data_IF_296254477670
#
_entry.id   IF_296254477670
#
_cell.length_a   1.000
_cell.length_b   1.000
_cell.length_c   1.000
_cell.angle_alpha   90.00
_cell.angle_beta   90.00
_cell.angle_gamma   90.00
#
_symmetry.space_group_name_H-M   'P 1'
#
loop_
_entity.id
_entity.type
_entity.pdbx_description
1 polymer ?
#
# COMPACT_ATOMS: atom_id res chain seq x y z
N UNK A 1 10.77 2.26 15.74
CA UNK A 1 11.09 2.64 14.51
C UNK A 1 9.28 3.24 13.79
N UNK A 2 9.53 4.69 13.68
CA UNK A 2 8.22 5.02 13.62
C UNK A 2 8.05 5.29 11.89
N UNK A 3 6.61 4.24 11.76
CA UNK A 3 6.20 4.08 10.36
C UNK A 3 4.61 4.96 10.13
N UNK A 4 4.67 5.76 8.95
CA UNK A 4 3.76 6.94 8.56
C UNK A 4 3.23 6.15 7.71
N UNK A 5 2.20 5.33 7.34
CA UNK A 5 1.03 5.45 5.98
C UNK A 5 0.69 6.87 5.91
N UNK A 6 0.28 7.20 4.41
CA UNK A 6 -0.27 8.33 4.23
C UNK A 6 -0.87 8.13 2.98
N UNK A 7 -2.35 8.26 3.24
CA UNK A 7 -3.40 8.25 1.97
C UNK A 7 -3.75 9.97 1.45
N UNK A 8 -4.17 10.09 0.36
CA UNK A 8 -4.80 11.51 0.02
C UNK A 8 -5.13 11.60 -1.07
N UNK A 9 -6.46 12.27 -0.84
CA UNK A 9 -6.93 12.97 -2.20
C UNK A 9 -6.48 14.45 -3.24
N UNK A 10 -5.97 14.15 -4.17
CA UNK A 10 -5.64 14.85 -5.58
C UNK A 10 -6.07 16.23 -5.22
N UNK A 11 -4.79 17.41 -4.87
CA UNK A 11 -5.09 18.90 -4.52
C UNK A 11 -5.55 19.35 -2.74
N UNK A 12 -5.33 18.05 -1.59
CA UNK A 12 -5.59 18.11 -0.36
C UNK A 12 -4.09 18.29 0.52
N UNK A 13 -3.30 18.36 -0.30
CA UNK A 13 -1.81 19.04 0.02
C UNK A 13 -1.53 18.34 1.26
N UNK A 14 -1.81 16.70 1.28
CA UNK A 14 -0.84 15.53 1.79
C UNK A 14 0.63 15.32 0.93
N UNK A 15 0.69 15.78 0.21
CA UNK A 15 2.28 15.69 -0.52
C UNK A 15 2.84 16.53 0.73
N UNK A 16 2.76 17.48 0.86
CA UNK A 16 3.23 18.62 1.73
C UNK A 16 3.56 18.18 3.00
N UNK A 17 1.75 17.55 3.44
CA UNK A 17 2.40 17.06 4.90
C UNK A 17 3.38 15.84 4.65
N UNK A 18 3.29 15.00 3.93
CA UNK A 18 4.37 13.72 4.04
C UNK A 18 5.18 14.33 3.61
N UNK A 19 5.51 15.12 3.20
CA UNK A 19 7.13 16.19 2.94
C UNK A 19 7.93 16.57 4.03
N UNK A 20 6.42 17.33 4.90
CA UNK A 20 7.16 17.53 5.77
C UNK A 20 7.34 16.41 6.88
N UNK A 21 6.59 15.74 7.59
CA UNK A 21 6.54 14.60 8.23
C UNK A 21 8.00 13.99 8.59
N UNK A 22 8.29 14.02 6.54
CA UNK A 22 9.87 13.29 6.85
C UNK A 22 10.90 14.02 6.64
N UNK A 23 10.61 15.36 6.91
CA UNK A 23 12.10 16.57 7.24
C UNK A 23 11.32 16.47 8.94
N UNK A 24 10.42 16.52 9.47
CA UNK A 24 10.60 16.74 10.64
C UNK A 24 10.94 15.37 11.84
N UNK A 25 10.83 14.33 11.28
CA UNK A 25 11.09 13.40 11.98
C UNK A 25 12.50 12.57 11.53
N UNK A 26 13.22 13.16 10.32
CA UNK A 26 14.37 12.51 9.83
C UNK A 26 14.24 11.40 9.10
N UNK A 27 12.89 11.30 8.80
CA UNK A 27 12.67 10.08 7.80
C UNK A 27 12.66 10.03 6.18
N UNK A 28 12.64 9.43 5.61
CA UNK A 28 12.38 9.02 4.34
C UNK A 28 11.19 9.15 3.77
N UNK A 29 10.68 10.22 3.16
CA UNK A 29 9.50 9.27 2.11
C UNK A 29 9.20 8.58 1.08
N UNK A 30 8.83 7.47 1.48
CA UNK A 30 8.86 6.63 0.12
C UNK A 30 7.73 6.82 -0.85
N UNK A 31 7.85 7.27 -1.91
CA UNK A 31 7.26 6.94 -3.28
C UNK A 31 7.55 6.28 -4.57
N UNK A 32 8.57 7.08 -4.64
CA UNK A 32 8.98 6.99 -6.22
C UNK A 32 9.93 5.58 -6.09
N UNK A 33 10.89 5.55 -5.16
CA UNK A 33 11.43 3.97 -4.39
C UNK A 33 10.88 2.98 -4.88
N UNK A 34 9.13 2.65 -4.92
CA UNK A 34 9.32 1.65 -4.91
C UNK A 34 8.65 1.51 -6.91
N UNK A 35 8.61 2.49 -7.43
CA UNK A 35 8.09 2.70 -9.22
C UNK A 35 9.40 1.66 -10.12
N UNK A 36 10.58 2.01 -9.52
CA UNK A 36 11.85 1.10 -10.14
C UNK A 36 11.51 -0.19 -9.76
N UNK A 37 11.92 -0.63 -8.94
CA UNK A 37 11.82 -1.85 -8.78
C UNK A 37 10.63 -2.71 -9.39
N UNK A 38 9.29 -2.32 -8.99
CA UNK A 38 7.66 -2.25 -9.25
C UNK A 38 7.81 -2.30 -11.46
N UNK A 39 8.95 -1.73 -11.65
CA UNK A 39 8.46 -1.71 -13.22
C UNK A 39 9.46 -2.77 -13.79
N UNK A 40 10.63 -2.93 -13.35
CA UNK A 40 11.51 -3.99 -13.44
C UNK A 40 11.02 -5.89 -13.46
N UNK A 41 10.39 -5.80 -12.44
CA UNK A 41 9.74 -7.03 -11.73
C UNK A 41 8.41 -7.33 -12.81
N UNK A 42 7.79 -6.33 -13.12
CA UNK A 42 6.30 -6.67 -14.09
C UNK A 42 7.21 -6.42 -15.64
N UNK A 43 8.33 -5.96 -15.62
CA UNK A 43 9.42 -5.86 -17.46
C UNK A 43 7.90 -4.40 -18.46
N UNK A 44 8.26 -3.62 -17.04
CA UNK A 44 7.08 -2.32 -18.57
C UNK A 44 8.08 -1.46 -18.05
N UNK A 45 8.10 0.02 -18.59
CA UNK A 45 8.11 1.36 -18.79
C UNK A 45 8.07 1.24 -17.04
N UNK A 46 8.93 2.19 -16.28
CA UNK A 46 8.96 3.01 -15.10
C UNK A 46 7.55 3.97 -15.21
N UNK A 47 7.43 4.74 -16.51
CA UNK A 47 6.30 5.87 -16.80
C UNK A 47 4.66 5.36 -16.82
N UNK A 48 4.74 3.84 -17.05
CA UNK A 48 3.76 3.01 -17.25
C UNK A 48 2.90 2.85 -16.28
N UNK A 49 3.83 2.87 -15.36
CA UNK A 49 3.98 2.56 -13.52
C UNK A 49 3.26 3.69 -12.69
N UNK A 50 3.87 4.82 -13.45
CA UNK A 50 3.39 6.08 -12.84
C UNK A 50 2.06 6.48 -13.23
N UNK A 51 2.06 5.98 -14.60
CA UNK A 51 0.81 6.70 -15.19
C UNK A 51 -0.54 5.60 -14.74
N UNK A 52 -0.74 4.40 -14.36
CA UNK A 52 -1.65 3.52 -14.02
C UNK A 52 -1.67 4.07 -12.64
N UNK A 53 -0.80 4.49 -11.96
CA UNK A 53 -1.05 5.15 -10.29
C UNK A 53 -1.57 6.02 -10.15
N UNK A 54 -0.88 7.01 -10.87
CA UNK A 54 -1.77 8.57 -11.15
C UNK A 54 -3.30 8.52 -11.95
N UNK A 55 -3.42 7.47 -12.67
CA UNK A 55 -4.86 7.60 -13.14
C UNK A 55 -5.04 8.11 -14.17
N UNK A 56 -3.67 8.32 -14.85
CA UNK A 56 -3.67 9.11 -15.92
C UNK A 56 -3.33 8.10 -17.55
N UNK A 57 -3.01 6.90 -16.74
CA UNK A 57 -3.30 5.70 -17.75
C UNK A 57 -4.24 5.81 -18.96
N UNK A 58 -3.86 5.31 -20.03
CA UNK A 58 -5.18 5.54 -21.36
C UNK A 58 -6.01 3.92 -20.84
N UNK A 59 -7.11 4.07 -21.45
CA UNK A 59 -7.98 3.14 -21.59
C UNK A 59 -7.34 1.71 -22.01
N UNK A 60 -6.47 1.60 -22.97
CA UNK A 60 -5.87 0.33 -23.51
C UNK A 60 -5.10 -0.04 -22.09
N UNK A 61 -4.11 0.76 -21.38
CA UNK A 61 -3.25 0.64 -20.46
C UNK A 61 -4.00 -0.26 -19.73
N UNK A 62 -5.08 0.41 -19.43
CA UNK A 62 -5.96 0.15 -17.85
C UNK A 62 -6.51 -1.02 -18.05
N UNK A 63 -6.94 -1.68 -19.26
CA UNK A 63 -7.45 -3.03 -19.64
C UNK A 63 -6.32 -4.24 -19.37
N UNK A 64 -5.18 -3.98 -20.33
CA UNK A 64 -3.78 -4.50 -20.28
C UNK A 64 -3.13 -4.78 -19.08
N UNK A 65 -3.30 -3.91 -18.12
CA UNK A 65 -2.72 -3.98 -16.97
C UNK A 65 -2.71 -5.10 -16.00
N UNK A 66 -1.59 -5.56 -15.73
CA UNK A 66 -1.94 -6.81 -14.37
C UNK A 66 -1.71 -6.23 -13.20
N UNK A 67 -2.74 -5.69 -12.77
CA UNK A 67 -3.53 -5.20 -11.41
C UNK A 67 -2.76 -5.80 -10.51
N UNK A 68 -2.66 -7.40 -10.67
CA UNK A 68 -3.17 -8.34 -9.59
C UNK A 68 -1.39 -8.48 -9.37
N UNK A 69 -0.32 -8.34 -10.09
CA UNK A 69 1.11 -8.68 -10.03
C UNK A 69 1.67 -7.25 -9.63
N UNK A 70 1.04 -5.87 -10.03
CA UNK A 70 1.43 -4.50 -9.19
C UNK A 70 0.91 -4.44 -8.00
N UNK A 71 -0.29 -5.32 -7.66
CA UNK A 71 -0.78 -5.11 -5.80
C UNK A 71 0.74 -5.94 -5.20
N UNK A 72 0.25 -7.19 -6.04
CA UNK A 72 1.38 -8.28 -5.09
C UNK A 72 3.41 -7.75 -4.91
N UNK A 73 3.71 -7.21 -5.77
CA UNK A 73 4.85 -6.69 -6.54
C UNK A 73 5.17 -5.11 -5.46
N UNK A 74 4.33 -4.54 -5.33
CA UNK A 74 4.16 -3.03 -4.59
C UNK A 74 4.19 -3.31 -3.14
N UNK A 75 3.33 -4.57 -2.66
CA UNK A 75 3.06 -5.07 -0.94
C UNK A 75 4.63 -5.23 -0.56
N UNK A 76 5.28 -6.42 -1.50
CA UNK A 76 6.54 -6.83 -1.00
C UNK A 76 7.68 -6.27 -1.02
N UNK A 77 7.60 -4.71 -2.21
CA UNK A 77 8.71 -3.58 -1.97
C UNK A 77 8.03 -2.29 -0.65
N UNK A 78 7.06 -2.22 -0.55
CA UNK A 78 6.65 -1.06 1.05
C UNK A 78 7.00 -2.22 2.08
N UNK A 79 6.75 -3.41 2.08
CA UNK A 79 7.86 -3.99 3.25
C UNK A 79 8.91 -4.41 3.55
N UNK A 80 9.68 -4.64 2.35
CA UNK A 80 11.43 -4.54 2.53
C UNK A 80 12.07 -3.17 2.75
N UNK A 81 10.97 -1.99 1.79
CA UNK A 81 11.65 -1.10 2.41
C UNK A 81 11.58 0.11 3.71
N UNK A 82 10.61 -0.48 4.06
CA UNK A 82 9.99 -0.33 5.92
C UNK A 82 11.09 -0.93 6.43
N UNK A 83 10.86 -2.09 6.37
CA UNK A 83 12.07 -3.19 7.11
C UNK A 83 13.36 -2.86 6.96
N UNK A 84 14.32 -2.32 5.57
CA UNK A 84 15.67 -1.96 5.48
C UNK A 84 15.71 -0.94 6.49
N UNK A 85 14.45 -0.21 6.67
CA UNK A 85 15.20 1.46 7.32
C UNK A 85 15.07 1.72 8.63
N UNK A 86 14.99 2.84 9.33
CA UNK A 86 14.69 2.93 10.92
C UNK A 86 13.33 3.72 10.85
N UNK A 87 12.54 3.76 10.05
CA UNK A 87 11.32 3.71 9.83
C UNK A 87 11.30 5.04 8.24
N UNK A 88 9.98 5.03 8.41
CA UNK A 88 9.65 5.82 6.83
C UNK A 88 8.39 6.73 6.89
N UNK A 89 7.97 7.17 6.18
CA UNK A 89 6.73 8.19 5.97
C UNK A 89 6.34 7.45 3.89
N UNK A 90 5.32 6.73 4.17
CA UNK A 90 5.05 5.70 3.21
C UNK A 90 3.79 6.46 2.28
N UNK A 91 3.98 6.64 1.27
CA UNK A 91 2.89 7.63 0.72
C UNK A 91 2.22 6.89 -0.60
N UNK A 92 0.94 6.83 -0.82
CA UNK A 92 0.05 6.15 -1.97
C UNK A 92 0.33 4.16 -1.88
N UNK A 93 0.87 3.83 -2.67
CA UNK A 93 0.42 2.94 -2.98
C UNK A 93 -0.47 1.59 -2.04
N UNK A 94 -1.76 1.89 -1.71
CA UNK A 94 -2.55 1.13 -0.37
C UNK A 94 -1.87 0.84 0.74
N UNK A 95 -0.33 1.68 1.05
CA UNK A 95 0.47 1.72 2.36
C UNK A 95 -0.52 1.98 3.79
N UNK A 96 -1.49 2.45 4.28
CA UNK A 96 -2.41 2.82 4.67
C UNK A 96 -3.14 1.14 4.88
N UNK A 97 -3.13 0.49 4.11
CA UNK A 97 -4.17 -0.95 4.27
C UNK A 97 -3.16 -1.69 4.43
N UNK A 98 -2.24 -1.94 3.95
CA UNK A 98 -1.08 -2.56 4.20
C UNK A 98 -0.59 -3.04 5.21
N UNK A 99 -0.12 -1.39 5.80
CA UNK A 99 0.63 -1.96 6.68
C UNK A 99 -1.01 -1.41 8.16
N UNK A 100 -1.78 -1.57 7.91
CA UNK A 100 -2.61 -1.31 9.25
C UNK A 100 -2.78 -2.07 10.18
N UNK A 101 -2.49 -3.43 9.97
CA UNK A 101 -2.36 -4.49 10.68
C UNK A 101 -1.26 -4.64 12.07
N UNK A 102 -0.01 -3.27 11.57
CA UNK A 102 1.07 -2.91 12.48
C UNK A 102 0.12 -2.01 13.60
N UNK A 103 0.51 -2.40 14.75
CA UNK A 103 0.08 -1.58 15.93
C UNK A 103 0.91 -0.15 15.77
N UNK A 104 2.08 -0.48 15.42
CA UNK A 104 2.68 0.82 15.46
C UNK A 104 2.42 1.60 14.87
N UNK A 105 2.43 1.31 13.22
CA UNK A 105 1.98 2.34 12.18
C UNK A 105 0.50 3.50 12.35
N UNK A 106 1.15 4.52 12.07
CA UNK A 106 0.39 5.63 12.15
C UNK A 106 -0.16 5.49 10.69
N UNK A 107 -1.54 5.27 10.15
CA UNK A 107 -2.04 5.47 9.08
C UNK A 107 -3.25 6.48 9.01
N UNK A 108 -2.56 7.26 8.47
CA UNK A 108 -3.56 9.18 8.08
C UNK A 108 -4.04 9.30 6.97
N UNK A 109 -4.84 9.63 6.76
CA UNK A 109 -6.00 10.05 5.45
C UNK A 109 -5.96 11.48 5.71
N UNK A 110 -5.48 12.21 4.73
CA UNK A 110 -5.54 13.88 4.06
C UNK A 110 -6.43 14.13 2.94
N UNK A 111 -7.66 14.57 3.14
CA UNK A 111 -8.69 15.80 2.81
C UNK A 111 -8.75 16.87 2.41
N UNK A 112 -9.77 17.31 1.03
CA UNK A 112 -10.23 18.53 1.44
C UNK A 112 -11.52 18.40 0.66
N UNK A 113 -12.41 19.84 0.56
CA UNK A 113 -13.20 20.17 -0.35
C UNK A 113 -13.04 19.99 -1.78
N UNK A 114 -14.16 19.62 -2.70
CA UNK A 114 -14.00 19.97 -4.04
C UNK A 114 -13.27 20.89 -4.29
N UNK A 115 -14.30 22.35 -4.17
CA UNK A 115 -13.59 23.26 -4.94
C UNK A 115 -12.57 23.98 -4.38
N UNK A 116 -12.05 23.66 -2.67
CA UNK A 116 -10.77 24.01 -2.94
C UNK A 116 -9.87 23.37 -3.45
N UNK A 117 -9.65 22.04 -3.36
CA UNK A 117 -8.65 20.81 -4.19
C UNK A 117 -8.63 21.39 -5.45
N UNK A 118 -9.65 21.99 -6.32
CA UNK A 118 -9.92 22.71 -7.63
C UNK A 118 -9.04 23.37 -7.75
N UNK A 119 -9.04 24.80 -6.78
CA UNK A 119 -8.27 25.85 -6.70
C UNK A 119 -6.84 25.46 -6.65
N UNK A 120 -6.41 25.13 -5.46
CA UNK A 120 -5.25 24.37 -5.00
C UNK A 120 -4.29 23.69 -6.39
N UNK A 121 -4.70 23.13 -7.50
CA UNK A 121 -4.85 22.68 -8.47
C UNK A 121 -4.41 23.43 -9.89
N UNK A 122 -5.31 24.22 -9.67
CA UNK A 122 -5.30 25.36 -10.73
C UNK A 122 -4.04 26.44 -10.55
N UNK A 123 -3.65 26.86 -9.38
CA UNK A 123 -2.34 27.46 -8.82
C UNK A 123 -1.51 26.58 -9.12
N UNK A 124 -1.26 25.64 -8.52
CA UNK A 124 -0.08 24.40 -9.13
C UNK A 124 0.26 23.92 -10.14
N UNK A 125 -0.31 24.10 -11.25
CA UNK A 125 -0.66 23.89 -12.34
C UNK A 125 -0.60 25.15 -13.26
N UNK A 126 -0.58 26.15 -12.90
CA UNK A 126 -0.80 27.47 -13.51
C UNK A 126 -1.59 27.79 -14.64
N UNK A 127 -3.06 26.97 -14.22
CA UNK A 127 -4.02 26.93 -15.37
C UNK A 127 -4.99 27.54 -14.89
N UNK A 128 -6.42 28.13 -15.96
CA UNK A 128 -7.51 28.90 -15.89
C UNK A 128 -8.22 27.81 -16.16
N UNK A 129 -8.29 26.80 -16.80
CA UNK A 129 -8.72 25.35 -17.18
C UNK A 129 -9.55 24.74 -16.61
N UNK A 130 -10.91 25.39 -15.62
CA UNK A 130 -11.76 24.36 -14.50
C UNK A 130 -11.97 23.22 -14.80
N UNK A 131 -12.10 22.81 -16.28
CA UNK A 131 -12.90 21.43 -16.54
C UNK A 131 -11.92 20.70 -16.65
N UNK A 132 -10.72 21.04 -17.41
CA UNK A 132 -9.44 19.73 -17.13
C UNK A 132 -8.90 19.36 -15.93
N UNK A 133 -8.88 20.68 -14.54
CA UNK A 133 -8.20 20.34 -13.50
C UNK A 133 -9.58 19.51 -13.10
N UNK A 134 -10.85 19.70 -13.11
CA UNK A 134 -12.00 18.72 -12.52
C UNK A 134 -11.74 17.68 -12.72
N UNK A 135 -11.34 17.21 -14.27
CA UNK A 135 -11.31 15.53 -15.16
C UNK A 135 -10.52 15.17 -14.38
N UNK A 136 -9.05 15.64 -14.68
CA UNK A 136 -8.03 15.35 -13.40
C UNK A 136 -8.16 14.74 -12.14
N UNK A 137 -9.03 15.58 -11.45
CA UNK A 137 -9.40 15.09 -9.95
C UNK A 137 -10.23 14.25 -10.00
N UNK A 138 -11.60 13.94 -10.89
CA UNK A 138 -11.78 12.85 -10.74
C UNK A 138 -11.59 11.97 -11.30
N UNK A 139 -10.46 11.70 -12.26
CA UNK A 139 -10.05 10.56 -12.88
C UNK A 139 -9.09 10.00 -11.64
N UNK A 140 -8.16 10.67 -10.61
CA UNK A 140 -7.49 10.00 -10.04
C UNK A 140 -8.02 9.54 -8.21
N UNK A 141 -9.36 10.64 -8.55
CA UNK A 141 -10.01 9.68 -7.33
C UNK A 141 -10.68 8.84 -7.45
N UNK A 142 -11.67 8.45 -8.85
CA UNK A 142 -11.49 7.22 -9.46
C UNK A 142 -11.07 6.00 -9.42
N UNK A 143 -9.65 6.61 -9.79
CA UNK A 143 -8.48 5.07 -10.25
C UNK A 143 -8.34 5.01 -8.74
N UNK A 144 -8.40 5.80 -7.49
CA UNK A 144 -7.49 5.20 -5.93
C UNK A 144 -8.70 4.81 -5.47
N UNK A 145 -10.16 5.07 -6.34
CA UNK A 145 -11.42 3.96 -5.65
C UNK A 145 -11.45 3.23 -6.14
N UNK A 146 -10.94 2.75 -7.42
CA UNK A 146 -11.15 1.48 -8.07
C UNK A 146 -10.25 0.46 -7.63
N UNK A 147 -8.73 0.56 -7.09
CA UNK A 147 -7.70 0.24 -6.92
C UNK A 147 -7.95 -0.16 -5.44
N UNK A 148 -8.31 0.17 -4.75
CA UNK A 148 -8.92 0.39 -3.35
C UNK A 148 -9.79 -1.05 -3.38
N UNK A 149 -10.59 -0.67 -3.85
CA UNK A 149 -12.50 -1.42 -4.08
C UNK A 149 -11.50 -3.14 -4.37
N UNK A 150 -10.70 -2.70 -5.53
CA UNK A 150 -10.95 -4.74 -6.02
C UNK A 150 -9.59 -5.51 -5.08
N UNK A 151 -8.66 -4.32 -4.86
CA UNK A 151 -7.16 -5.25 -4.32
C UNK A 151 -7.51 -5.63 -2.58
N UNK A 152 -8.23 -4.54 -1.94
CA UNK A 152 -8.51 -4.83 -0.71
C UNK A 152 -10.14 -4.77 -0.46
N UNK A 153 -10.67 -4.64 -1.58
CA UNK A 153 -12.38 -4.52 -0.65
C UNK A 153 -12.77 -3.38 0.11
N UNK A 154 -12.37 -2.42 0.14
CA UNK A 154 -12.37 -1.41 0.77
C UNK A 154 -12.82 0.24 0.29
N UNK A 155 -13.53 0.50 0.96
CA UNK A 155 -13.74 2.06 0.42
C UNK A 155 -12.67 3.16 1.25
N UNK A 156 -11.90 3.60 0.14
CA UNK A 156 -10.79 4.41 1.28
C UNK A 156 -11.12 5.47 1.89
N UNK A 157 -12.46 5.68 1.44
CA UNK A 157 -13.10 7.15 2.00
C UNK A 157 -13.79 7.05 3.26
N UNK A 158 -13.39 5.89 3.49
CA UNK A 158 -14.42 5.32 5.18
C UNK A 158 -12.88 5.62 6.34
N UNK A 159 -13.74 6.55 7.17
CA UNK A 159 -12.84 7.07 8.40
C UNK A 159 -12.15 5.99 9.34
N UNK A 160 -13.12 4.71 9.17
CA UNK A 160 -12.86 3.95 10.03
C UNK A 160 -11.22 2.76 9.82
N UNK A 161 -10.81 2.97 8.20
CA UNK A 161 -9.57 2.89 7.90
C UNK A 161 -8.47 3.26 8.26
N UNK A 162 -8.24 4.51 8.85
CA UNK A 162 -7.31 5.37 9.78
C UNK A 162 -7.70 5.54 10.79
N UNK A 163 -6.07 5.99 11.75
CA UNK A 163 -5.93 6.73 12.92
C UNK A 163 -6.22 7.66 12.83
N UNK A 164 -6.08 8.19 11.86
CA UNK A 164 -6.63 10.02 12.13
C UNK A 164 -7.06 10.37 10.44
N UNK A 165 -7.90 11.26 10.21
CA UNK A 165 -8.49 11.54 9.00
C UNK A 165 -8.07 13.58 9.45
N UNK A 166 -7.53 14.41 8.43
CA UNK A 166 -7.29 15.62 8.29
C UNK A 166 -7.87 16.16 7.13
N UNK A 167 -8.54 17.31 7.58
CA UNK A 167 -9.61 17.81 6.53
C UNK A 167 -8.41 19.47 6.54
N UNK A 168 -7.85 19.67 5.27
CA UNK A 168 -6.76 20.82 5.34
C UNK A 168 -7.46 22.03 4.81
N UNK A 169 -9.09 22.16 4.56
CA UNK A 169 -9.75 23.34 4.66
C UNK A 169 -9.22 24.40 5.23
N UNK A 170 -9.12 23.79 7.19
CA UNK A 170 -9.16 24.06 8.44
C UNK A 170 -7.72 24.10 8.95
N UNK A 171 -7.53 22.94 8.83
CA UNK A 171 -6.32 22.87 9.28
C UNK A 171 -5.02 22.63 8.66
N UNK A 172 -3.97 23.23 9.12
CA UNK A 172 -2.81 23.60 7.97
C UNK A 172 -1.85 22.47 8.12
N UNK A 173 -0.88 22.79 7.18
CA UNK A 173 -0.04 21.50 7.07
C UNK A 173 0.72 21.21 8.12
N UNK A 174 1.30 22.59 8.89
CA UNK A 174 1.77 22.41 9.93
C UNK A 174 1.14 21.58 11.07
N UNK A 175 -0.31 21.89 11.42
CA UNK A 175 -0.51 21.30 12.45
C UNK A 175 -1.16 19.83 12.25
N UNK A 176 -0.89 19.39 11.17
CA UNK A 176 -1.10 18.00 10.67
C UNK A 176 -0.30 17.28 10.82
N UNK A 177 1.51 17.65 10.82
CA UNK A 177 2.44 17.17 10.55
C UNK A 177 2.79 17.35 12.52
N UNK A 178 2.24 18.40 12.77
CA UNK A 178 2.69 18.51 14.48
C UNK A 178 1.16 17.18 15.17
N UNK A 179 0.43 17.00 15.11
CA UNK A 179 -0.65 16.41 15.47
C UNK A 179 0.17 14.52 15.40
N UNK A 180 0.53 14.23 13.89
CA UNK A 180 1.05 13.26 13.87
C UNK A 180 2.63 13.25 14.19
N UNK A 181 3.75 14.04 14.52
CA UNK A 181 4.71 13.43 15.81
C UNK A 181 4.30 13.45 16.50
N UNK A 182 3.02 14.58 17.34
CA UNK A 182 2.46 13.73 19.07
C UNK A 182 2.21 12.06 18.51
N UNK A 183 2.04 11.60 17.71
CA UNK A 183 1.32 10.11 17.56
C UNK A 183 2.48 9.19 17.95
N UNK A 184 3.27 9.52 16.60
CA UNK A 184 4.54 9.11 17.14
C UNK A 184 5.22 9.09 18.53
N UNK A 185 5.23 9.93 19.07
CA UNK A 185 5.74 10.13 20.46
C UNK A 185 4.97 9.51 21.30
N UNK A 186 3.65 8.91 20.95
CA UNK A 186 3.04 8.46 22.14
C UNK A 186 2.41 6.59 22.36
N UNK A 187 2.69 6.54 23.32
CA UNK A 187 3.13 4.85 24.01
C UNK A 187 1.52 3.95 22.77
N UNK A 188 0.99 4.61 22.54
CA UNK A 188 -0.22 3.96 21.34
C UNK A 188 0.42 3.67 20.25
N UNK A 189 1.35 4.27 19.91
CA UNK A 189 2.20 3.66 18.70
C UNK A 189 3.38 3.68 18.49
N UNK A 190 3.72 2.86 20.11
CA UNK A 190 5.33 2.56 20.22
C UNK A 190 5.43 1.13 19.77
N UNK A 191 6.81 0.91 19.26
CA UNK A 191 7.19 -0.09 18.69
C UNK A 191 7.36 -1.09 19.57
N UNK A 192 6.85 -2.41 20.03
CA UNK A 192 6.90 -3.40 20.97
C UNK A 192 7.44 -4.49 19.78
N UNK A 193 8.26 -5.75 20.84
CA UNK A 193 8.83 -7.27 19.90
C UNK A 193 7.82 -7.79 19.41
N UNK A 194 6.34 -7.83 19.66
CA UNK A 194 5.27 -8.41 19.53
C UNK A 194 5.05 -7.27 17.93
N UNK A 195 4.66 -6.25 17.76
CA UNK A 195 4.11 -5.67 16.48
C UNK A 195 5.44 -5.48 15.77
N UNK A 196 6.57 -5.66 16.33
CA UNK A 196 7.60 -6.01 15.03
C UNK A 196 7.84 -6.86 13.94
N UNK A 197 7.77 -8.40 15.14
CA UNK A 197 6.84 -9.51 14.63
C UNK A 197 6.09 -9.53 13.56
N UNK A 198 5.13 -8.63 14.15
CA UNK A 198 3.99 -9.09 13.23
C UNK A 198 4.34 -8.13 12.14
N UNK A 199 5.14 -7.16 11.61
CA UNK A 199 5.11 -6.57 10.40
C UNK A 199 6.25 -7.49 9.79
N UNK A 200 7.04 -7.93 10.19
CA UNK A 200 8.28 -8.84 9.50
C UNK A 200 7.56 -10.01 8.97
N UNK A 201 6.04 -10.98 9.94
CA UNK A 201 5.56 -12.15 9.34
C UNK A 201 4.61 -11.52 8.32
N UNK A 202 4.01 -10.20 7.78
CA UNK A 202 3.18 -9.87 6.93
C UNK A 202 4.20 -9.57 5.50
N UNK A 203 5.90 -9.14 6.08
CA UNK A 203 6.37 -8.80 4.85
C UNK A 203 7.26 -10.15 4.19
N UNK A 204 7.15 -11.58 5.21
CA UNK A 204 7.21 -12.66 4.87
C UNK A 204 6.38 -12.92 3.96
N UNK A 205 5.18 -13.26 4.20
CA UNK A 205 3.67 -13.66 3.50
C UNK A 205 3.75 -12.73 2.31
N UNK A 206 4.14 -11.34 2.05
CA UNK A 206 3.73 -10.47 0.70
C UNK A 206 5.38 -11.18 -0.19
N UNK A 207 6.36 -11.49 0.78
CA UNK A 207 7.49 -12.04 -0.25
C UNK A 207 7.28 -13.29 -0.84
N UNK A 208 6.59 -14.45 -0.08
CA UNK A 208 6.05 -15.49 -0.89
C UNK A 208 5.33 -15.86 -1.36
N UNK A 209 4.30 -14.60 -1.51
CA UNK A 209 3.00 -14.23 -2.92
C UNK A 209 4.28 -13.37 -4.29
N UNK A 210 4.94 -12.94 -3.52
CA UNK A 210 5.71 -11.94 -4.80
C UNK A 210 6.64 -13.53 -5.78
N UNK A 211 7.23 -14.47 -4.83
CA UNK A 211 7.84 -15.54 -5.43
C UNK A 211 6.84 -16.43 -6.30
N UNK A 212 5.96 -17.12 -5.73
CA UNK A 212 4.63 -17.58 -6.36
C UNK A 212 4.32 -16.84 -7.61
N UNK A 213 3.77 -15.58 -7.94
CA UNK A 213 3.77 -14.74 -8.89
C UNK A 213 5.02 -14.47 -9.94
N UNK A 214 5.99 -14.41 -9.25
CA UNK A 214 7.17 -14.65 -10.57
C UNK A 214 7.24 -15.87 -11.61
N UNK A 215 7.35 -17.36 -10.13
CA UNK A 215 7.47 -18.17 -11.05
C UNK A 215 5.72 -18.84 -12.35
N UNK A 216 6.70 -18.95 -13.75
CA UNK A 216 5.60 -19.37 -14.64
C UNK A 216 4.64 -20.52 -13.87
N UNK A 217 4.94 -22.01 -13.21
CA UNK A 217 4.27 -22.91 -12.71
C UNK A 217 3.37 -22.49 -11.84
N UNK A 218 3.19 -21.58 -10.94
CA UNK A 218 2.69 -20.83 -9.91
C UNK A 218 1.72 -20.21 -9.76
N UNK A 219 2.18 -19.10 -11.17
CA UNK A 219 1.77 -17.43 -11.03
C UNK A 219 -0.10 -17.19 -10.59
N UNK A 220 -0.56 -18.32 -11.56
CA UNK A 220 -2.13 -18.17 -11.45
C UNK A 220 -2.82 -19.51 -10.48
N UNK A 221 -2.33 -19.49 -9.28
CA UNK A 221 -2.26 -20.52 -8.18
C UNK A 221 -3.24 -19.29 -7.12
N UNK A 222 -4.22 -19.80 -7.40
CA UNK A 222 -5.31 -19.25 -5.79
C UNK A 222 -5.06 -19.70 -4.32
N UNK A 223 -3.83 -19.07 -3.99
CA UNK A 223 -3.59 -19.65 -2.50
C UNK A 223 -3.39 -18.25 -1.81
N UNK A 224 -3.98 -18.73 -1.07
CA UNK A 224 -3.69 -17.77 0.50
C UNK A 224 -2.51 -17.92 1.20
N UNK A 225 -1.73 -17.11 1.68
CA UNK A 225 -0.24 -17.03 2.11
C UNK A 225 -0.62 -15.99 3.67
N UNK A 226 -0.17 -16.72 4.48
CA UNK A 226 0.15 -16.07 5.76
C UNK A 226 1.38 -16.57 6.47
N UNK A 227 1.69 -15.79 7.26
CA UNK A 227 3.35 -16.64 8.28
C UNK A 227 3.29 -15.68 9.46
N UNK A 228 3.95 -16.69 9.95
CA UNK A 228 3.90 -16.23 11.48
C UNK A 228 5.42 -17.08 11.82
N UNK A 229 6.51 -15.56 12.50
CA UNK A 229 7.87 -16.29 12.88
C UNK A 229 8.10 -17.65 12.07
N UNK A 230 8.63 -16.89 10.61
CA UNK A 230 9.39 -17.91 9.42
C UNK A 230 8.20 -19.26 9.37
N UNK A 231 7.63 -19.31 9.79
CA UNK A 231 6.26 -20.60 9.49
C UNK A 231 5.35 -20.19 8.44
N UNK A 232 5.11 -20.53 6.95
CA UNK A 232 4.60 -20.20 6.33
C UNK A 232 2.76 -21.29 6.24
N UNK A 233 1.43 -20.36 6.36
CA UNK A 233 0.94 -20.83 5.90
C UNK A 233 0.14 -21.02 4.36
N UNK A 234 0.16 -21.99 4.03
CA UNK A 234 -0.34 -22.07 2.37
C UNK A 234 -2.04 -22.87 2.25
N UNK A 235 -3.10 -21.74 2.32
CA UNK A 235 -4.13 -22.59 1.79
C UNK A 235 -4.80 -22.20 0.64
N UNK A 236 -5.81 -23.35 0.15
CA UNK A 236 -5.83 -23.29 -1.11
C UNK A 236 -6.30 -24.52 -1.69
N UNK A 237 -7.10 -24.84 -3.06
CA UNK A 237 -7.15 -25.97 -3.72
C UNK A 237 -6.40 -26.55 -4.82
N UNK A 238 -5.43 -27.27 -4.62
CA UNK A 238 -4.17 -27.56 -5.42
C UNK A 238 -4.00 -28.84 -6.32
N UNK A 239 -4.08 -29.45 -7.42
CA UNK A 239 -3.21 -30.53 -7.75
C UNK A 239 -1.78 -30.96 -7.13
N UNK A 240 -2.09 -32.41 -7.20
CA UNK A 240 -0.55 -32.36 -6.95
C UNK A 240 0.83 -31.60 -7.52
N UNK A 241 0.91 -31.64 -8.75
CA UNK A 241 1.60 -31.14 -9.24
C UNK A 241 2.41 -29.19 -9.16
N UNK A 242 1.01 -29.05 -8.67
CA UNK A 242 0.81 -27.52 -8.94
C UNK A 242 1.61 -27.30 -6.91
N UNK A 243 1.01 -28.30 -6.12
CA UNK A 243 1.81 -28.19 -4.74
C UNK A 243 2.97 -28.56 -4.98
N UNK A 244 3.24 -29.32 -5.55
CA UNK A 244 5.18 -29.57 -5.85
C UNK A 244 5.61 -28.18 -6.46
N UNK A 245 5.69 -27.98 -7.16
CA UNK A 245 6.49 -26.36 -8.18
C UNK A 245 6.05 -25.50 -6.70
N UNK A 246 5.01 -24.89 -5.54
CA UNK A 246 4.39 -24.12 -5.20
C UNK A 246 5.91 -24.29 -3.69
N UNK A 247 5.89 -25.88 -3.69
CA UNK A 247 6.83 -26.12 -2.31
C UNK A 247 8.25 -25.01 -2.56
N UNK A 248 8.81 -25.57 -3.86
CA UNK A 248 9.80 -25.68 -4.51
C UNK A 248 10.07 -23.95 -4.43
N UNK A 249 9.09 -23.03 -4.90
CA UNK A 249 9.12 -21.57 -5.30
C UNK A 249 9.22 -21.44 -3.62
N UNK A 250 8.48 -21.98 -2.18
CA UNK A 250 8.52 -21.00 -1.25
C UNK A 250 9.73 -21.45 -0.35
N UNK A 251 10.36 -22.83 -0.81
CA UNK A 251 11.55 -23.47 0.26
C UNK A 251 12.91 -22.21 -0.40
N UNK A 252 12.57 -22.17 -1.40
CA UNK A 252 13.44 -20.97 -2.01
C UNK A 252 13.44 -19.44 -1.21
N UNK A 253 12.25 -18.88 -1.00
CA UNK A 253 12.40 -17.78 -0.31
C UNK A 253 12.68 -17.12 0.98
N UNK A 254 13.60 -16.46 0.92
CA UNK A 254 14.32 -15.63 2.13
C UNK A 254 13.31 -15.64 3.00
N UNK A 255 13.79 -16.33 4.49
CA UNK A 255 12.51 -16.19 6.10
C UNK A 255 12.37 -16.95 5.83
N UNK A 256 11.75 -17.85 4.68
CA UNK A 256 11.12 -19.49 4.94
C UNK A 256 11.46 -20.42 5.93
N UNK A 257 11.20 -20.57 7.11
CA UNK A 257 11.63 -21.79 8.09
C UNK A 257 11.03 -23.26 7.54
N UNK A 258 10.18 -23.60 7.56
CA UNK A 258 9.16 -24.49 6.87
C UNK A 258 7.73 -24.00 6.60
N UNK A 259 6.89 -24.49 6.11
CA UNK A 259 5.81 -24.07 5.36
C UNK A 259 4.62 -25.42 5.71
N UNK A 260 3.66 -24.66 5.31
CA UNK A 260 2.27 -25.89 6.01
C UNK A 260 1.29 -25.42 4.84
N UNK A 261 0.58 -26.47 3.92
CA UNK A 261 -0.07 -26.61 3.07
C UNK A 261 -2.03 -26.74 4.09
N UNK A 262 -2.96 -26.28 3.40
CA UNK A 262 -3.88 -26.91 4.38
C UNK A 262 -4.86 -26.55 2.40
N UNK A 263 -6.06 -27.96 2.45
CA UNK A 263 -6.46 -28.24 1.19
C UNK A 263 -7.71 -27.32 0.94
N UNK A 264 -8.31 -26.62 2.08
CA UNK A 264 -9.37 -25.37 2.13
C UNK A 264 -8.96 -24.02 2.29
N UNK A 265 -8.92 -22.93 2.15
CA UNK A 265 -9.20 -21.51 2.55
C UNK A 265 -9.94 -21.71 3.80
N UNK A 266 -9.55 -21.83 5.31
CA UNK A 266 -10.93 -20.88 5.87
C UNK A 266 -11.84 -20.34 5.17
N UNK A 267 -12.93 -20.35 5.56
CA UNK A 267 -14.67 -19.57 5.09
C UNK A 267 -13.67 -18.08 6.04
N UNK A 268 -14.15 -16.77 4.97
CA UNK A 268 -13.63 -15.84 6.00
C UNK A 268 -14.69 -16.23 6.91
N UNK A 269 -14.13 -15.58 8.34
CA UNK A 269 -15.39 -15.63 9.43
C UNK A 269 -16.19 -14.40 9.39
N UNK A 270 -17.52 -14.98 9.17
CA UNK A 270 -18.50 -13.96 8.36
C UNK A 270 -18.69 -12.58 9.77
N UNK A 271 -17.72 -12.62 10.81
CA UNK A 271 -17.65 -11.63 11.93
C UNK A 271 -16.30 -10.68 11.01
N UNK A 272 -15.75 -10.63 10.40
CA UNK A 272 -15.03 -10.26 9.27
C UNK A 272 -15.20 -8.97 8.26
N UNK A 273 -16.46 -9.13 7.94
CA UNK A 273 -16.92 -8.92 6.83
C UNK A 273 -18.42 -7.62 7.16
N UNK A 274 -18.07 -7.07 8.19
CA UNK A 274 -19.13 -6.23 9.13
C UNK A 274 -17.93 -4.77 8.74
#
# INVERSE_FOLDING_TARGET
>A
MPIIAITREMGSLGKDVAAGLGQSLGLPTLYHEVVEPLADRMRVRKSHVIRLIDGTAGLIERLTADKTSMAIFSADEIFDLVLKGQGAVVRGWGATHLLRDVPHVICVRVCAPLPLRKRRMMERLNTDDDTAVSVEIHCNDEAHTAIMRRNFGLQWTDPENYDVVFNTERVSVDECISEVVRLVKSDAFAETGKSRQQLEDLALAARVRAGLRISPLTRDAKIAVSASQGQVTLAGDLGTDMLLAVAEVVDGVPGVRDFKYRSHAPRPDPATLN
#
